data_IF_596950476272
#
_entry.id   IF_596950476272
#
_cell.length_a   1.000
_cell.length_b   1.000
_cell.length_c   1.000
_cell.angle_alpha   90.00
_cell.angle_beta   90.00
_cell.angle_gamma   90.00
#
_symmetry.space_group_name_H-M   'P 1'
#
loop_
_entity.id
_entity.type
_entity.pdbx_description
1 polymer ?
#
# COMPACT_ATOMS: atom_id res chain seq x y z
N UNK A 1 0.63 -3.40 21.78
CA UNK A 1 -0.50 -2.35 21.72
C UNK A 1 -0.16 -2.50 20.18
N UNK A 2 0.65 -2.24 18.96
CA UNK A 2 0.80 -2.38 17.70
C UNK A 2 0.23 -3.54 17.05
N UNK A 3 0.87 -4.68 17.64
CA UNK A 3 0.75 -6.23 16.88
C UNK A 3 -1.15 -6.24 16.65
N UNK A 4 -2.02 -5.71 17.29
CA UNK A 4 -3.71 -6.15 16.85
C UNK A 4 -4.44 -4.54 15.57
N UNK A 5 -3.54 -3.59 15.44
CA UNK A 5 -4.09 -2.74 14.80
C UNK A 5 -4.18 -2.93 13.33
N UNK A 6 -2.98 -3.83 12.62
CA UNK A 6 -3.03 -3.76 11.52
C UNK A 6 -3.84 -5.34 11.14
N UNK A 7 -4.03 -6.24 11.67
CA UNK A 7 -5.05 -7.11 11.57
C UNK A 7 -6.91 -6.02 11.87
N UNK A 8 -6.89 -5.47 13.24
CA UNK A 8 -8.06 -4.52 12.89
C UNK A 8 -8.55 -3.98 11.71
N UNK A 9 -7.57 -3.10 10.64
CA UNK A 9 -7.79 -2.34 9.79
C UNK A 9 -8.34 -3.21 8.31
N UNK A 10 -7.79 -4.32 8.52
CA UNK A 10 -8.08 -5.28 7.49
C UNK A 10 -9.28 -6.11 7.74
N UNK A 11 -9.58 -6.32 8.94
CA UNK A 11 -10.69 -6.94 9.63
C UNK A 11 -11.86 -6.02 9.20
N UNK A 12 -11.56 -4.31 9.51
CA UNK A 12 -12.46 -3.54 9.49
C UNK A 12 -13.07 -3.17 7.71
N UNK A 13 -12.25 -3.34 6.90
CA UNK A 13 -12.08 -3.15 5.73
C UNK A 13 -12.82 -4.08 4.79
N UNK A 14 -14.09 -3.11 4.54
CA UNK A 14 -15.35 -4.07 3.39
C UNK A 14 -14.79 -4.33 2.17
N UNK A 15 -15.50 -5.58 1.66
CA UNK A 15 -14.50 -5.92 0.11
C UNK A 15 -14.16 -3.99 -0.77
N UNK A 16 -13.23 -4.11 -0.98
CA UNK A 16 -12.53 -3.01 -1.75
C UNK A 16 -13.52 -3.38 -3.49
N UNK A 17 -13.66 -2.54 -4.28
CA UNK A 17 -14.21 -2.91 -5.78
C UNK A 17 -15.61 -3.18 -5.80
N UNK A 18 -15.90 -3.46 -6.75
CA UNK A 18 -17.56 -4.29 -7.64
C UNK A 18 -17.71 -3.42 -8.89
N UNK A 19 -19.12 -3.40 -9.15
CA UNK A 19 -19.87 -3.19 -9.91
C UNK A 19 -19.63 -1.67 -10.10
N UNK A 20 -19.11 -1.36 -11.20
CA UNK A 20 -18.81 0.09 -11.41
C UNK A 20 -17.66 1.13 -10.88
N UNK A 21 -17.30 0.31 -9.92
CA UNK A 21 -16.01 1.07 -9.06
C UNK A 21 -14.89 1.16 -9.45
N UNK A 22 -14.22 2.27 -9.66
CA UNK A 22 -13.01 1.90 -10.58
C UNK A 22 -11.87 2.06 -9.53
N UNK A 23 -10.87 1.49 -9.71
CA UNK A 23 -9.53 1.37 -8.41
C UNK A 23 -8.03 1.90 -9.35
N UNK A 24 -7.76 2.68 -8.75
CA UNK A 24 -5.89 3.21 -9.26
C UNK A 24 -5.42 2.43 -8.51
N UNK A 25 -4.43 1.58 -9.28
CA UNK A 25 -3.45 0.50 -8.34
C UNK A 25 -1.77 1.22 -8.86
N UNK A 26 -1.38 1.27 -8.08
CA UNK A 26 0.40 1.60 -7.99
C UNK A 26 1.28 1.00 -7.51
N UNK A 27 2.50 1.09 -7.58
CA UNK A 27 3.40 0.53 -6.94
C UNK A 27 4.43 1.89 -6.26
N UNK A 28 4.86 1.53 -5.37
CA UNK A 28 5.87 2.52 -4.94
C UNK A 28 6.90 2.06 -3.88
N UNK A 29 8.12 2.18 -3.82
CA UNK A 29 9.09 1.24 -3.58
C UNK A 29 9.57 2.59 -2.02
N UNK A 30 9.30 2.29 -0.90
CA UNK A 30 9.51 2.60 0.00
C UNK A 30 10.96 2.80 0.79
N UNK A 31 11.89 3.39 0.81
CA UNK A 31 13.31 3.17 1.11
C UNK A 31 13.69 5.02 1.82
N UNK A 32 13.89 4.42 3.22
CA UNK A 32 14.37 6.00 3.33
C UNK A 32 16.06 5.87 4.21
N UNK A 33 16.53 7.15 3.60
CA UNK A 33 17.67 7.26 4.17
C UNK A 33 17.49 8.89 4.76
N UNK A 34 18.17 9.23 6.23
CA UNK A 34 17.85 10.44 7.13
C UNK A 34 18.76 11.29 6.25
N UNK A 35 17.85 12.35 5.99
CA UNK A 35 18.26 13.51 5.23
C UNK A 35 19.43 13.15 3.89
N UNK A 36 19.09 12.40 3.41
CA UNK A 36 20.07 11.26 2.65
C UNK A 36 21.41 11.11 2.53
N UNK A 37 21.95 10.76 3.88
CA UNK A 37 23.04 10.61 4.29
C UNK A 37 22.82 9.25 4.95
N UNK A 38 24.03 8.43 4.99
CA UNK A 38 24.01 7.38 6.25
C UNK A 38 24.18 6.06 4.97
N UNK A 39 23.75 4.89 5.95
CA UNK A 39 23.79 3.19 5.33
C UNK A 39 22.54 3.94 4.23
N UNK A 40 22.40 2.64 3.17
CA UNK A 40 21.82 2.56 2.40
C UNK A 40 21.09 1.17 2.78
N UNK A 41 19.85 1.51 3.39
CA UNK A 41 18.44 0.87 3.52
C UNK A 41 18.10 0.20 2.34
N UNK A 42 17.80 -1.10 1.79
CA UNK A 42 17.16 -1.52 0.85
C UNK A 42 15.61 -1.28 1.22
N UNK A 43 14.88 -0.33 0.45
CA UNK A 43 13.45 0.22 0.38
C UNK A 43 12.68 -0.98 0.12
N UNK A 44 11.14 -1.12 0.86
CA UNK A 44 10.53 -2.02 0.47
C UNK A 44 9.31 -2.13 -0.68
N UNK A 45 9.07 -2.70 -1.42
CA UNK A 45 8.33 -2.14 -2.77
C UNK A 45 6.31 -2.55 -1.93
N UNK A 46 5.89 -1.48 -1.92
CA UNK A 46 4.66 -1.52 -1.71
C UNK A 46 3.45 -1.33 -3.03
N UNK A 47 2.49 -2.38 -3.15
CA UNK A 47 1.38 -2.24 -4.05
C UNK A 47 0.28 -1.30 -3.56
N UNK A 48 0.17 -0.71 -3.60
CA UNK A 48 -1.45 0.33 -3.00
C UNK A 48 -2.57 0.37 -4.31
N UNK A 49 -3.48 0.39 -3.23
CA UNK A 49 -4.73 0.67 -4.03
C UNK A 49 -5.69 1.43 -3.56
N UNK A 50 -6.31 2.38 -4.43
CA UNK A 50 -6.86 3.18 -3.91
C UNK A 50 -8.38 3.05 -4.71
N UNK A 51 -9.71 3.30 -4.21
CA UNK A 51 -11.01 3.74 -4.70
C UNK A 51 -11.38 4.99 -5.43
N UNK A 52 -11.58 5.00 -6.31
CA UNK A 52 -12.00 6.35 -7.16
C UNK A 52 -13.72 7.09 -6.32
N UNK A 53 -13.84 6.80 -5.23
CA UNK A 53 -15.31 7.05 -4.75
C UNK A 53 -15.12 7.99 -3.61
N UNK A 54 -16.24 8.35 -2.82
CA UNK A 54 -15.42 9.42 -1.96
C UNK A 54 -15.22 9.02 -0.62
N UNK A 55 -15.18 7.41 -0.61
CA UNK A 55 -15.06 7.27 0.68
C UNK A 55 -13.24 6.46 0.61
N UNK A 56 -12.74 6.45 -0.15
CA UNK A 56 -11.63 6.40 -1.20
C UNK A 56 -11.04 5.03 -0.31
N UNK A 57 -11.37 4.19 -0.05
CA UNK A 57 -10.76 3.24 0.60
C UNK A 57 -9.54 2.77 -0.12
N UNK A 58 -8.94 2.25 0.69
CA UNK A 58 -7.11 2.18 0.78
C UNK A 58 -6.86 0.75 0.68
N UNK A 59 -5.81 0.13 -0.02
CA UNK A 59 -5.14 -1.29 0.66
C UNK A 59 -3.59 -0.71 0.23
N UNK A 60 -2.79 -1.44 1.27
CA UNK A 60 -1.24 -1.25 1.07
C UNK A 60 -0.62 -2.63 1.45
N UNK A 61 -0.50 -3.45 0.16
CA UNK A 61 0.37 -4.95 0.57
C UNK A 61 1.81 -4.78 0.05
N UNK A 62 2.94 -5.06 1.02
CA UNK A 62 4.30 -5.31 1.13
C UNK A 62 4.15 -6.21 -0.02
N UNK A 63 4.99 -5.84 -1.23
CA UNK A 63 5.85 -6.55 -2.30
C UNK A 63 7.36 -7.12 -2.14
N UNK A 64 7.51 -8.11 -2.42
CA UNK A 64 9.33 -8.82 -2.58
C UNK A 64 9.81 -7.83 -3.69
N UNK A 65 8.38 -8.16 -4.88
CA UNK A 65 9.33 -7.58 -6.21
C UNK A 65 8.35 -6.56 -6.83
N UNK A 66 9.06 -5.59 -7.73
CA UNK A 66 8.57 -4.77 -8.45
C UNK A 66 7.81 -5.60 -9.51
N UNK A 67 6.10 -5.52 -9.57
CA UNK A 67 5.19 -6.51 -10.60
C UNK A 67 4.49 -5.62 -11.33
N UNK A 68 4.43 -4.34 -11.33
CA UNK A 68 4.08 -3.88 -12.46
C UNK A 68 5.28 -2.96 -13.51
N UNK A 69 5.80 -3.76 -14.15
CA UNK A 69 6.72 -3.85 -15.22
C UNK A 69 5.95 -3.88 -16.60
N UNK A 70 5.56 -2.33 -17.35
CA UNK A 70 4.71 -2.64 -18.23
C UNK A 70 5.85 -2.76 -19.34
#
# INVERSE_FOLDING_TARGET
MVRKLIPNYYSSLGKIGGNNVVLEIDESKFGKRKYNRGHHVEGVWILGCVERTHERRIILKKTEKEILKV
#
